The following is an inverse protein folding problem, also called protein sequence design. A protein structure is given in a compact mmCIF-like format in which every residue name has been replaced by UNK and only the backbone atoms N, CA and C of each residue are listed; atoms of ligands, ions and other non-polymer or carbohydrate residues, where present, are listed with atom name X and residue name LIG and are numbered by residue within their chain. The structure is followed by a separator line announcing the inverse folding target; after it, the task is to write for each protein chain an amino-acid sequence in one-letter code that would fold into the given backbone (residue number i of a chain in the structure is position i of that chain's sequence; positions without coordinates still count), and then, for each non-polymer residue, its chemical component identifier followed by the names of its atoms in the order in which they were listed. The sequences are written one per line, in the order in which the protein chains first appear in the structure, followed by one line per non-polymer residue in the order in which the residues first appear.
data_IF_798020919575
#
_entry.id   IF_798020919575
#
_cell.length_a   1.000
_cell.length_b   1.000
_cell.length_c   1.000
_cell.angle_alpha   90.00
_cell.angle_beta   90.00
_cell.angle_gamma   90.00
#
_symmetry.space_group_name_H-M   'P 1'
#
loop_
_entity.id
_entity.type
_entity.pdbx_description
1 polymer ?
#
# COMPACT_ATOMS: atom_id res chain seq x y z
N UNK A 1 69.48 -26.82 29.19
CA UNK A 1 68.27 -26.32 28.24
C UNK A 1 67.26 -26.71 28.67
N UNK A 2 66.69 -26.62 29.71
CA UNK A 2 64.79 -27.00 30.13
C UNK A 2 64.17 -26.58 28.87
N UNK A 3 63.52 -27.63 28.14
CA UNK A 3 62.55 -27.08 26.96
C UNK A 3 61.35 -26.98 27.85
N UNK A 4 61.14 -26.02 27.78
CA UNK A 4 59.83 -25.27 28.55
C UNK A 4 58.46 -26.40 27.61
N UNK A 5 57.80 -26.71 28.32
CA UNK A 5 56.61 -27.33 27.84
C UNK A 5 55.69 -26.23 26.83
N UNK A 6 54.92 -26.92 26.20
CA UNK A 6 54.25 -25.92 25.31
C UNK A 6 52.70 -25.91 26.56
N UNK A 7 52.52 -24.49 26.24
CA UNK A 7 51.65 -24.12 27.23
C UNK A 7 50.13 -24.80 26.28
N UNK A 8 49.22 -25.59 27.14
CA UNK A 8 47.99 -26.28 26.58
C UNK A 8 46.91 -25.11 26.53
N UNK A 9 46.64 -25.09 25.88
CA UNK A 9 45.35 -23.72 26.05
C UNK A 9 44.38 -24.66 26.26
N UNK A 10 43.22 -24.67 26.74
CA UNK A 10 42.15 -25.02 27.36
C UNK A 10 40.88 -24.31 27.05
N UNK A 11 39.93 -24.59 26.48
CA UNK A 11 38.84 -23.63 26.88
C UNK A 11 37.96 -23.15 28.14
N UNK A 12 36.87 -22.21 27.95
CA UNK A 12 35.98 -21.94 29.10
C UNK A 12 35.56 -23.03 30.07
N UNK A 13 35.62 -24.41 29.47
CA UNK A 13 34.94 -25.76 29.99
C UNK A 13 36.13 -26.65 30.21
N UNK A 14 37.65 -26.30 30.07
CA UNK A 14 38.40 -27.16 30.27
C UNK A 14 38.95 -28.56 29.08
N UNK A 15 37.77 -28.15 27.99
CA UNK A 15 38.31 -28.69 26.87
C UNK A 15 39.76 -28.86 25.97
N UNK A 16 40.73 -29.61 25.86
CA UNK A 16 41.76 -29.23 24.72
C UNK A 16 41.57 -29.17 23.46
N UNK A 17 41.78 -27.99 22.76
CA UNK A 17 41.21 -27.42 21.49
C UNK A 17 41.68 -28.33 20.92
N UNK A 18 40.86 -28.68 19.82
CA UNK A 18 41.59 -29.29 18.63
C UNK A 18 42.61 -28.57 17.21
N UNK A 19 42.92 -29.53 16.44
CA UNK A 19 43.98 -28.68 15.62
C UNK A 19 43.36 -27.64 14.69
N UNK A 20 41.69 -28.19 14.61
CA UNK A 20 41.35 -27.38 13.61
C UNK A 20 40.03 -26.23 14.57
N UNK A 21 40.49 -25.98 15.71
CA UNK A 21 39.44 -25.26 16.43
C UNK A 21 39.96 -23.62 15.70
N UNK A 22 39.19 -22.92 15.19
CA UNK A 22 39.12 -21.48 14.94
C UNK A 22 39.22 -20.44 16.17
N UNK A 23 40.15 -20.24 16.50
CA UNK A 23 40.18 -19.46 17.54
C UNK A 23 39.98 -18.08 17.47
N UNK A 24 38.70 -17.09 17.71
CA UNK A 24 38.96 -15.86 17.89
C UNK A 24 38.68 -15.08 19.35
N UNK A 25 39.85 -14.22 19.27
CA UNK A 25 39.77 -13.55 20.51
C UNK A 25 38.31 -12.54 20.75
N UNK A 26 38.00 -12.23 22.11
CA UNK A 26 37.24 -11.13 22.60
C UNK A 26 36.69 -10.07 21.07
N UNK A 27 37.70 -9.65 20.80
CA UNK A 27 38.43 -8.53 19.81
C UNK A 27 37.81 -8.86 18.38
N UNK A 28 37.72 -10.06 17.70
CA UNK A 28 37.37 -10.81 16.56
C UNK A 28 36.10 -11.58 17.08
N UNK A 29 35.62 -12.02 17.94
CA UNK A 29 34.31 -11.80 18.12
C UNK A 29 33.62 -10.89 17.59
N UNK A 30 33.51 -9.76 18.47
CA UNK A 30 33.20 -8.70 18.39
C UNK A 30 32.86 -7.94 17.36
N UNK A 31 34.73 -7.89 16.12
CA UNK A 31 34.47 -7.23 14.70
C UNK A 31 33.42 -8.51 14.29
N UNK A 32 33.49 -9.68 14.27
CA UNK A 32 32.86 -10.26 13.42
C UNK A 32 30.88 -10.29 13.63
N UNK A 33 30.49 -10.01 14.72
CA UNK A 33 29.72 -10.02 15.16
C UNK A 33 28.47 -8.45 14.53
N UNK A 34 29.77 -7.81 14.47
CA UNK A 34 29.41 -6.52 13.56
C UNK A 34 29.56 -6.48 12.01
N UNK A 35 30.44 -7.08 11.83
CA UNK A 35 30.44 -7.30 10.18
C UNK A 35 29.22 -8.25 9.44
N UNK A 36 28.60 -9.01 10.50
CA UNK A 36 27.72 -10.20 10.03
C UNK A 36 26.14 -9.24 9.73
N UNK A 37 26.41 -8.52 11.56
CA UNK A 37 25.01 -7.10 11.78
C UNK A 37 24.93 -6.44 10.03
N UNK A 38 26.19 -5.80 9.96
CA UNK A 38 26.14 -5.23 8.88
C UNK A 38 25.74 -5.49 7.66
N UNK A 39 26.28 -6.90 7.06
CA UNK A 39 25.97 -7.55 6.19
C UNK A 39 24.88 -8.04 5.90
N UNK A 40 23.84 -8.62 7.14
CA UNK A 40 22.66 -9.13 7.14
C UNK A 40 21.42 -7.80 7.09
N UNK A 41 21.87 -7.16 7.93
CA UNK A 41 20.61 -5.74 7.73
C UNK A 41 20.94 -5.29 7.36
N UNK A 42 21.52 -4.31 6.61
CA UNK A 42 22.06 -3.61 5.44
C UNK A 42 22.47 -3.67 3.79
N UNK A 43 23.41 -5.07 4.04
CA UNK A 43 24.25 -4.85 2.67
C UNK A 43 23.33 -5.98 1.87
N UNK A 44 22.76 -7.19 2.51
CA UNK A 44 22.04 -7.66 1.75
C UNK A 44 20.55 -7.56 1.26
N UNK A 45 19.72 -6.62 1.75
CA UNK A 45 18.56 -5.85 1.55
C UNK A 45 19.22 -4.99 0.34
N UNK A 46 19.73 -4.25 0.20
CA UNK A 46 20.78 -3.18 -0.39
C UNK A 46 20.56 -4.04 -1.86
N UNK A 47 21.97 -5.17 -1.56
CA UNK A 47 21.99 -5.57 -2.91
C UNK A 47 21.01 -6.54 -3.48
N UNK A 48 19.94 -7.36 -2.79
CA UNK A 48 18.92 -7.68 -3.26
C UNK A 48 17.45 -6.25 -3.93
N UNK A 49 17.95 -5.26 -3.74
CA UNK A 49 16.78 -4.06 -3.92
C UNK A 49 17.64 -3.78 -5.88
N UNK A 50 19.01 -4.30 -5.87
CA UNK A 50 19.38 -3.45 -6.95
C UNK A 50 19.26 -4.65 -8.12
N UNK A 51 19.44 -5.92 -7.38
CA UNK A 51 19.62 -7.30 -8.77
C UNK A 51 18.34 -7.53 -9.11
N UNK A 52 17.22 -7.79 -7.78
CA UNK A 52 16.00 -7.81 -8.07
C UNK A 52 15.35 -6.92 -9.43
N UNK A 53 14.74 -7.55 -10.54
CA UNK A 53 14.62 -6.86 -11.89
C UNK A 53 12.78 -6.87 -11.79
N UNK A 54 12.37 -6.24 -11.24
CA UNK A 54 10.66 -5.63 -11.74
C UNK A 54 10.22 -5.19 -12.61
N UNK A 55 9.24 -5.67 -13.47
CA UNK A 55 9.13 -4.87 -14.78
C UNK A 55 7.74 -4.35 -14.37
N UNK A 56 7.65 -2.82 -14.58
CA UNK A 56 6.44 -2.08 -14.19
C UNK A 56 6.00 -2.06 -15.99
N UNK A 57 4.97 -2.52 -16.10
CA UNK A 57 4.45 -2.34 -17.65
C UNK A 57 3.23 -1.20 -17.62
N UNK A 58 2.72 -0.81 -18.95
CA UNK A 58 2.23 0.38 -18.87
C UNK A 58 0.91 0.17 -18.25
N UNK A 59 0.38 1.61 -17.47
CA UNK A 59 -1.01 1.26 -16.58
C UNK A 59 -0.89 0.49 -15.44
N UNK A 60 0.18 0.43 -15.17
CA UNK A 60 0.97 -1.08 -14.46
C UNK A 60 -0.49 -0.12 -13.03
N UNK A 61 -1.00 -1.89 -12.32
CA UNK A 61 -1.30 -2.32 -11.23
C UNK A 61 -0.84 -3.22 -10.69
N UNK A 62 -0.43 -3.30 -9.35
CA UNK A 62 0.21 -4.07 -8.12
C UNK A 62 -1.17 -5.91 -8.56
N UNK A 63 -0.52 -6.89 -8.50
CA UNK A 63 -1.51 -7.73 -8.54
C UNK A 63 -2.24 -7.98 -7.13
N UNK A 64 -3.26 -8.63 -6.65
CA UNK A 64 -3.91 -8.90 -5.54
C UNK A 64 -3.17 -9.39 -4.75
N UNK A 65 -2.37 -10.41 -5.20
CA UNK A 65 -1.51 -11.45 -4.61
C UNK A 65 -0.30 -11.00 -3.70
N UNK A 66 0.46 -9.64 -4.38
CA UNK A 66 0.91 -8.45 -4.12
C UNK A 66 0.63 -7.63 -2.94
N UNK A 67 -0.90 -7.51 -2.67
CA UNK A 67 -1.13 -6.13 -2.17
C UNK A 67 -0.52 -5.78 -0.78
N UNK A 68 0.03 -7.07 -0.01
CA UNK A 68 0.92 -7.00 1.13
C UNK A 68 2.18 -6.98 1.31
N UNK A 69 2.77 -6.68 0.38
CA UNK A 69 4.22 -6.79 -0.26
C UNK A 69 4.22 -5.42 -0.68
N UNK A 70 4.87 -4.81 0.87
CA UNK A 70 5.27 -3.44 0.65
C UNK A 70 6.64 -2.95 0.38
N UNK A 71 7.40 -4.39 -0.47
CA UNK A 71 8.87 -4.01 -0.77
C UNK A 71 8.47 -3.70 -2.06
N UNK A 72 7.55 -4.46 -3.15
CA UNK A 72 7.09 -4.31 -4.45
C UNK A 72 6.84 -3.01 -4.40
N UNK A 73 6.18 -2.77 -3.49
CA UNK A 73 4.96 -1.20 -3.55
C UNK A 73 6.31 -0.22 -3.24
N UNK A 74 7.38 0.20 -2.45
CA UNK A 74 8.17 1.13 -2.41
C UNK A 74 9.18 1.11 -3.45
N UNK A 75 9.32 0.00 -4.42
CA UNK A 75 9.91 -0.18 -5.59
C UNK A 75 9.16 0.80 -6.54
N UNK A 76 7.82 0.04 -6.37
CA UNK A 76 6.76 1.12 -7.44
C UNK A 76 6.61 2.51 -7.07
N UNK A 77 6.66 2.59 -6.06
CA UNK A 77 6.54 4.19 -5.68
C UNK A 77 7.24 5.20 -6.18
N UNK A 78 8.87 4.53 -6.30
CA UNK A 78 9.86 5.32 -6.08
C UNK A 78 10.16 5.09 -7.62
N UNK A 79 9.84 4.03 -8.40
CA UNK A 79 10.17 4.59 -10.43
C UNK A 79 8.71 5.18 -10.69
N UNK A 80 7.68 5.24 -10.35
CA UNK A 80 6.59 5.92 -10.42
C UNK A 80 6.44 7.73 -10.16
N UNK A 81 7.75 7.40 -9.19
CA UNK A 81 7.73 9.26 -8.92
C UNK A 81 8.91 9.62 -9.28
N UNK A 82 9.58 8.92 -10.21
CA UNK A 82 10.45 9.21 -11.66
C UNK A 82 9.88 9.46 -12.56
N UNK A 83 8.97 8.23 -13.19
CA UNK A 83 8.80 8.15 -14.58
C UNK A 83 7.29 9.20 -14.57
N UNK A 84 6.64 9.73 -13.70
CA UNK A 84 5.69 10.04 -13.66
C UNK A 84 5.15 11.56 -13.23
N UNK A 85 4.69 12.52 -14.06
CA UNK A 85 4.00 13.69 -13.60
C UNK A 85 3.11 13.63 -12.72
N UNK A 86 1.81 12.56 -12.48
CA UNK A 86 1.12 12.64 -11.70
C UNK A 86 1.00 11.55 -10.51
N UNK A 87 0.49 11.34 -9.45
CA UNK A 87 0.66 10.17 -8.93
C UNK A 87 -0.91 10.13 -8.32
N UNK A 88 -1.84 8.83 -8.54
CA UNK A 88 -2.57 8.50 -8.24
C UNK A 88 -2.58 7.47 -7.28
N UNK A 89 -2.76 8.08 -5.28
CA UNK A 89 -3.08 7.25 -4.56
C UNK A 89 -4.79 6.97 -3.81
N UNK A 90 -5.11 5.63 -3.46
CA UNK A 90 -6.06 5.60 -3.65
C UNK A 90 -6.28 4.05 -2.81
N UNK A 91 -7.78 3.25 -2.73
CA UNK A 91 -8.06 2.24 -2.47
C UNK A 91 -8.62 1.53 -3.61
N UNK A 92 -9.17 0.35 -3.25
CA UNK A 92 -9.43 -0.81 -4.00
C UNK A 92 -10.57 -0.41 -5.98
N UNK A 93 -10.92 0.91 -4.75
CA UNK A 93 -11.78 2.21 -6.16
C UNK A 93 -10.72 2.55 -7.51
N UNK A 94 -9.51 3.05 -6.84
CA UNK A 94 -8.36 3.53 -7.85
C UNK A 94 -7.45 2.49 -8.25
N UNK A 95 -7.20 1.22 -7.38
CA UNK A 95 -6.83 0.25 -7.62
C UNK A 95 -7.68 -0.63 -8.99
N UNK A 96 -8.80 -0.26 -9.07
CA UNK A 96 -9.57 -0.87 -10.51
C UNK A 96 -10.08 -2.49 -10.12
N UNK A 97 -11.13 -2.50 -8.62
CA UNK A 97 -11.38 -3.65 -8.64
C UNK A 97 -12.27 -4.82 -9.87
N UNK A 98 -12.88 -4.24 -10.60
CA UNK A 98 -13.88 -4.82 -11.50
C UNK A 98 -13.25 -4.65 -13.03
N UNK A 99 -12.35 -4.13 -13.06
CA UNK A 99 -12.06 -3.62 -14.24
C UNK A 99 -10.31 -4.63 -14.88
N UNK A 100 -9.81 -4.50 -15.87
CA UNK A 100 -8.68 -4.65 -16.52
C UNK A 100 -7.72 -3.53 -16.50
N UNK A 101 -6.75 -3.57 -16.26
CA UNK A 101 -5.20 -2.57 -16.27
C UNK A 101 -5.82 -0.93 -16.89
N UNK A 102 -6.43 -1.89 -18.83
CA UNK A 102 -6.67 -0.59 -19.59
C UNK A 102 -8.05 0.26 -19.74
N UNK A 103 -8.84 -0.28 -18.12
CA UNK A 103 -9.91 0.41 -17.86
C UNK A 103 -10.13 1.21 -16.37
N UNK A 104 -8.88 1.00 -15.56
CA UNK A 104 -8.62 1.92 -14.49
C UNK A 104 -9.22 3.12 -14.53
N UNK A 105 -8.92 3.89 -13.42
CA UNK A 105 -9.18 5.56 -13.56
C UNK A 105 -7.95 5.94 -14.03
N UNK A 106 -6.89 5.70 -13.28
CA UNK A 106 -5.35 6.36 -14.20
C UNK A 106 -5.28 5.90 -15.16
N UNK A 107 -5.65 5.27 -16.06
CA UNK A 107 -5.52 3.90 -17.60
C UNK A 107 -6.42 4.96 -18.30
N UNK A 108 -7.43 5.68 -18.08
CA UNK A 108 -8.40 6.15 -18.82
C UNK A 108 -8.09 7.52 -18.66
N UNK A 109 -7.81 8.51 -17.78
CA UNK A 109 -6.59 9.84 -17.68
C UNK A 109 -5.53 9.71 -18.81
N UNK A 110 -4.74 8.59 -18.43
CA UNK A 110 -3.79 8.51 -19.49
C UNK A 110 -4.52 8.39 -20.84
N UNK A 111 -5.61 7.97 -21.56
CA UNK A 111 -6.10 8.04 -22.73
C UNK A 111 -6.65 8.84 -22.92
N UNK A 112 -7.34 10.30 -22.46
CA UNK A 112 -7.81 10.96 -22.55
C UNK A 112 -6.38 12.25 -22.68
N UNK A 113 -5.45 11.92 -21.85
CA UNK A 113 -4.08 12.57 -22.39
C UNK A 113 -3.27 12.57 -23.25
N UNK A 114 -3.54 11.28 -23.64
CA UNK A 114 -2.48 10.62 -25.19
C UNK A 114 -1.49 10.53 -24.83
N UNK A 115 -0.98 9.78 -23.43
CA UNK A 115 0.44 9.59 -22.94
C UNK A 115 0.35 9.41 -21.35
N UNK A 116 1.30 8.59 -21.21
CA UNK A 116 1.49 8.45 -19.57
C UNK A 116 1.64 10.17 -18.48
N UNK A 117 0.79 10.07 -18.31
CA UNK A 117 0.35 10.92 -17.22
C UNK A 117 0.52 10.72 -15.71
N UNK A 118 -0.26 9.97 -15.45
CA UNK A 118 -0.85 9.12 -14.48
C UNK A 118 -0.25 7.91 -13.91
N UNK A 119 0.30 7.97 -12.91
CA UNK A 119 0.43 6.69 -12.31
C UNK A 119 -0.63 5.56 -11.11
N UNK A 120 -0.85 4.55 -11.27
CA UNK A 120 -1.64 3.73 -10.50
C UNK A 120 -0.89 3.35 -9.07
N UNK A 121 -0.82 4.06 -7.95
CA UNK A 121 -0.43 3.79 -6.60
C UNK A 121 -1.55 3.47 -5.36
N UNK A 122 -2.68 2.67 -6.13
CA UNK A 122 -3.58 2.29 -5.04
C UNK A 122 -3.50 1.12 -5.46
N UNK A 123 -3.94 0.23 -3.31
CA UNK A 123 -3.59 -0.64 -3.01
C UNK A 123 -5.23 -1.11 -3.22
N UNK A 124 -5.41 -2.48 -3.10
CA UNK A 124 -6.90 -2.83 -2.87
C UNK A 124 -6.52 -2.98 -1.39
N UNK A 125 -8.42 -2.92 -0.65
CA UNK A 125 -9.05 -2.35 0.38
C UNK A 125 -7.90 -1.14 1.56
N UNK A 126 -6.84 -0.28 1.01
CA UNK A 126 -6.25 0.52 1.91
C UNK A 126 -7.28 1.81 2.28
N UNK A 127 -7.80 1.40 3.47
CA UNK A 127 -8.14 2.67 4.02
C UNK A 127 -7.07 3.76 4.32
N UNK A 128 -7.71 4.72 5.22
CA UNK A 128 -7.13 5.88 5.46
C UNK A 128 -6.09 6.06 6.59
N UNK A 129 -6.23 5.21 7.58
CA UNK A 129 -5.72 4.52 8.51
C UNK A 129 -4.33 4.05 8.01
N UNK A 130 -4.24 2.88 7.57
CA UNK A 130 -3.59 2.26 6.66
C UNK A 130 -2.46 3.09 5.86
N UNK A 131 -3.26 3.68 4.85
CA UNK A 131 -2.10 4.70 3.86
C UNK A 131 -1.52 5.76 4.44
N UNK A 132 -1.84 6.37 6.03
CA UNK A 132 -1.05 6.84 6.84
C UNK A 132 0.42 6.40 7.16
N UNK A 133 0.55 5.04 7.07
CA UNK A 133 1.28 4.28 7.63
C UNK A 133 2.35 3.67 6.38
N UNK A 134 1.49 3.50 5.10
CA UNK A 134 2.32 3.43 4.19
C UNK A 134 2.80 4.24 3.57
N UNK A 135 2.45 5.43 3.67
CA UNK A 135 3.36 6.69 3.19
C UNK A 135 4.70 7.52 3.83
N UNK A 136 4.23 7.28 5.38
CA UNK A 136 5.38 7.28 6.34
C UNK A 136 6.69 6.12 6.10
N UNK A 137 6.13 4.91 5.75
CA UNK A 137 7.22 3.86 5.64
C UNK A 137 7.72 3.44 4.01
N UNK A 138 6.90 3.71 3.33
CA UNK A 138 7.32 2.89 1.65
C UNK A 138 6.67 3.90 0.85
N UNK A 139 6.61 4.52 0.89
CA UNK A 139 6.12 6.14 0.14
C UNK A 139 7.02 7.38 0.28
N UNK A 140 7.96 7.02 0.71
CA UNK A 140 8.91 8.35 0.98
C UNK A 140 9.19 8.69 -0.59
N UNK A 141 9.55 8.18 -2.11
CA UNK A 141 9.82 9.04 -2.73
C UNK A 141 9.00 10.04 -3.61
N UNK A 142 7.73 10.24 -3.15
CA UNK A 142 6.18 10.94 -3.67
C UNK A 142 6.43 11.97 -2.71
N UNK A 143 7.64 12.95 -3.70
CA UNK A 143 7.97 14.47 -3.16
C UNK A 143 8.12 15.21 -4.13
N UNK A 144 7.71 16.54 -4.04
CA UNK A 144 7.38 17.60 -5.08
C UNK A 144 7.21 16.94 -6.40
N UNK A 145 6.01 16.54 -6.19
CA UNK A 145 4.92 16.02 -6.99
C UNK A 145 3.26 16.47 -6.79
N UNK A 146 2.81 16.10 -8.57
CA UNK A 146 1.32 16.64 -8.07
C UNK A 146 0.63 15.22 -7.46
N UNK A 147 -0.02 15.17 -6.95
CA UNK A 147 -0.65 13.55 -6.22
C UNK A 147 -2.62 13.69 -6.30
N UNK A 148 -3.17 12.88 -6.93
CA UNK A 148 -4.52 12.74 -7.05
C UNK A 148 -4.70 11.75 -5.62
N UNK A 149 -5.57 12.14 -4.40
CA UNK A 149 -5.61 11.03 -3.19
C UNK A 149 -6.94 11.22 -3.41
N UNK A 150 -7.29 9.90 -3.78
CA UNK A 150 -8.53 9.17 -3.86
C UNK A 150 -9.58 9.59 -2.17
N UNK A 151 -10.80 9.89 -1.56
CA UNK A 151 -10.54 9.61 -0.01
C UNK A 151 -12.28 8.86 -0.55
N UNK A 152 -12.27 7.62 -0.06
CA UNK A 152 -13.55 6.81 0.26
C UNK A 152 -14.58 6.96 1.16
N UNK A 153 -15.78 7.94 1.38
CA UNK A 153 -16.60 7.39 2.74
C UNK A 153 -16.71 6.57 2.87
N UNK A 154 -16.98 5.33 2.21
CA UNK A 154 -17.43 4.00 2.77
C UNK A 154 -16.92 3.99 4.05
N UNK A 155 -15.49 4.12 4.16
CA UNK A 155 -14.29 3.68 5.08
C UNK A 155 -15.45 4.09 6.59
N UNK A 156 -16.47 5.36 6.53
CA UNK A 156 -17.29 6.25 7.57
C UNK A 156 -18.14 5.58 7.89
N UNK A 157 -18.99 4.70 6.97
CA UNK A 157 -20.03 4.00 7.10
C UNK A 157 -21.14 3.33 8.59
N UNK A 158 -20.05 2.91 9.38
CA UNK A 158 -20.18 2.77 10.20
C UNK A 158 -19.00 3.04 11.47
N UNK A 159 -18.92 2.97 12.62
CA UNK A 159 -17.98 3.22 13.70
C UNK A 159 -17.13 1.82 13.79
N UNK A 160 -17.48 0.41 13.30
CA UNK A 160 -17.45 -0.66 12.73
C UNK A 160 -16.04 -0.21 11.48
N UNK A 161 -16.50 -0.12 10.68
CA UNK A 161 -15.67 0.23 9.57
C UNK A 161 -14.51 1.81 9.97
N UNK A 162 -15.03 2.25 10.45
CA UNK A 162 -14.09 3.32 10.71
C UNK A 162 -12.68 3.13 11.96
N UNK A 163 -13.29 2.19 12.48
CA UNK A 163 -12.35 1.60 13.11
C UNK A 163 -12.22 2.31 14.98
N UNK A 164 -13.58 3.18 14.69
CA UNK A 164 -13.71 3.79 16.08
C UNK A 164 -14.65 2.69 16.77
N UNK A 165 -15.13 2.04 16.73
CA UNK A 165 -15.81 0.62 17.40
C UNK A 165 -14.89 -0.42 17.96
N UNK A 166 -15.63 -1.19 18.97
CA UNK A 166 -14.72 -1.78 20.53
C UNK A 166 -14.54 -3.03 19.78
N UNK A 167 -15.60 -3.55 18.28
CA UNK A 167 -15.77 -5.13 18.23
C UNK A 167 -14.40 -5.52 17.37
N UNK A 168 -13.66 -6.77 17.59
CA UNK A 168 -12.89 -7.07 16.86
C UNK A 168 -12.86 -7.00 15.55
N UNK A 169 -12.03 -6.71 14.62
CA UNK A 169 -12.12 -6.96 13.17
C UNK A 169 -11.17 -7.08 12.02
N UNK A 170 -11.36 -8.20 11.59
CA UNK A 170 -10.74 -8.30 9.62
C UNK A 170 -9.92 -6.93 9.32
N UNK A 171 -9.27 -6.46 9.82
CA UNK A 171 -8.59 -5.25 9.12
C UNK A 171 -7.65 -5.26 8.03
N UNK A 172 -7.92 -4.61 7.23
CA UNK A 172 -6.93 -4.46 5.53
C UNK A 172 -5.50 -4.04 6.46
N UNK A 173 -4.56 -4.36 5.64
CA UNK A 173 -3.25 -4.06 5.99
C UNK A 173 -3.12 -3.95 7.24
N UNK A 174 -3.33 -4.81 8.14
CA UNK A 174 -3.06 -4.67 9.75
C UNK A 174 -1.53 -4.71 9.95
N UNK A 175 -0.47 -4.59 9.15
CA UNK A 175 0.87 -4.27 8.78
C UNK A 175 1.17 -3.43 9.48
N UNK A 176 0.06 -2.06 8.90
CA UNK A 176 0.49 -0.64 8.12
C UNK A 176 -0.22 0.27 9.15
N UNK A 177 -1.18 -0.02 9.83
CA UNK A 177 -1.85 0.70 11.11
C UNK A 177 -1.33 0.76 12.39
N UNK A 178 -1.30 1.95 12.98
CA UNK A 178 0.06 1.66 14.16
C UNK A 178 -0.60 0.42 15.45
N UNK A 179 0.66 -0.24 15.75
CA UNK A 179 0.57 -1.08 16.10
C UNK A 179 0.92 -1.32 17.78
N UNK A 180 0.87 -0.25 18.38
CA UNK A 180 1.20 0.27 19.84
C UNK A 180 0.38 1.42 20.40
N UNK A 181 1.03 2.85 20.17
CA UNK A 181 0.03 3.63 20.85
C UNK A 181 -0.81 4.20 19.49
N UNK A 182 -1.97 4.89 20.24
CA UNK A 182 -2.78 5.23 19.19
C UNK A 182 -3.15 3.70 18.32
N UNK A 183 -3.60 2.57 18.73
CA UNK A 183 -4.09 1.19 18.44
C UNK A 183 -5.48 1.48 18.13
N UNK A 184 -6.12 1.13 16.84
CA UNK A 184 -7.75 0.62 16.98
C UNK A 184 -8.09 -0.16 18.25
N UNK A 185 -9.03 0.06 18.97
CA UNK A 185 -9.80 -0.70 19.76
C UNK A 185 -9.89 -2.45 19.29
N UNK A 186 -10.80 -2.24 17.60
CA UNK A 186 -10.92 -3.08 17.28
C UNK A 186 -9.81 -4.08 16.31
N UNK A 187 -8.80 -3.45 16.65
CA UNK A 187 -7.10 -4.53 15.70
C UNK A 187 -6.65 -5.50 17.37
N UNK A 188 -7.21 -6.38 17.21
CA UNK A 188 -6.85 -7.65 18.06
C UNK A 188 -5.55 -8.48 17.86
N UNK A 189 -4.96 -8.18 16.78
CA UNK A 189 -4.07 -8.97 16.70
C UNK A 189 -2.94 -9.13 17.82
N UNK A 190 -2.37 -10.44 18.23
CA UNK A 190 -1.09 -10.43 19.23
C UNK A 190 0.03 -10.16 19.31
N UNK A 191 0.65 -9.97 20.59
CA UNK A 191 1.70 -9.09 20.50
C UNK A 191 3.25 -9.33 19.82
N UNK A 192 3.36 -10.83 19.60
CA UNK A 192 4.07 -11.05 18.30
C UNK A 192 3.97 -10.56 17.04
N UNK A 193 2.73 -11.36 16.63
CA UNK A 193 2.25 -10.04 15.85
C UNK A 193 2.56 -8.55 15.15
N UNK A 194 1.81 -7.72 16.50
CA UNK A 194 2.73 -6.69 16.62
C UNK A 194 3.73 -6.10 16.23
N UNK A 195 5.21 -6.83 17.01
CA UNK A 195 6.36 -6.91 17.19
C UNK A 195 6.88 -6.95 15.78
N UNK A 196 6.19 -8.01 15.00
CA UNK A 196 6.65 -8.13 13.50
C UNK A 196 6.28 -7.38 12.70
N UNK A 197 5.27 -6.69 12.82
CA UNK A 197 4.53 -5.54 11.71
C UNK A 197 5.57 -4.38 12.31
N UNK A 198 6.26 -3.95 13.20
CA UNK A 198 7.18 -2.99 13.77
C UNK A 198 8.75 -3.20 12.81
N UNK A 199 9.20 -4.62 13.49
CA UNK A 199 10.21 -5.28 12.58
C UNK A 199 10.60 -5.16 11.47
N UNK A 200 9.81 -5.05 10.57
CA UNK A 200 9.00 -5.20 9.03
C UNK A 200 9.60 -3.26 8.71
N UNK A 201 8.80 -2.55 9.33
CA UNK A 201 8.77 -1.52 8.86
C UNK A 201 9.96 -0.52 9.27
N UNK A 202 10.84 -1.14 10.49
CA UNK A 202 11.84 -0.55 11.08
C UNK A 202 13.49 -0.82 9.95
N UNK A 203 13.44 -2.52 9.78
CA UNK A 203 15.07 -2.72 9.28
C UNK A 203 14.40 -3.61 8.14
N UNK A 204 15.42 -3.14 7.31
CA UNK A 204 15.08 -3.58 5.78
C UNK A 204 15.36 -5.04 5.55
N UNK A 205 15.40 -6.00 6.78
CA UNK A 205 16.22 -7.70 6.66
C UNK A 205 14.79 -8.04 6.54
N UNK A 206 13.52 -7.92 7.46
CA UNK A 206 12.71 -8.21 8.17
C UNK A 206 11.75 -7.59 6.70
N UNK A 207 11.54 -6.68 6.21
CA UNK A 207 11.35 -6.09 5.08
C UNK A 207 11.47 -6.72 3.88
N UNK A 208 12.62 -7.48 3.57
CA UNK A 208 13.60 -8.29 2.93
C UNK A 208 12.67 -9.51 2.62
N UNK A 209 12.52 -10.38 3.97
CA UNK A 209 12.01 -11.82 4.22
C UNK A 209 11.04 -11.60 4.31
N UNK A 210 10.09 -11.01 4.51
CA UNK A 210 8.42 -11.01 4.21
C UNK A 210 8.09 -10.88 2.99
N UNK A 211 8.95 -10.10 2.11
CA UNK A 211 8.72 -9.80 0.78
C UNK A 211 9.44 -11.29 0.13
N UNK A 212 10.65 -11.88 0.20
CA UNK A 212 10.58 -13.39 -0.08
C UNK A 212 9.63 -13.98 0.11
N UNK A 213 9.03 -14.44 1.33
CA UNK A 213 7.71 -15.48 1.84
C UNK A 213 6.85 -15.26 0.74
N UNK A 214 6.51 -13.93 0.82
CA UNK A 214 5.12 -13.23 0.03
C UNK A 214 5.44 -14.01 -1.60
N UNK A 215 6.97 -13.18 -2.28
CA UNK A 215 6.87 -13.17 -3.52
C UNK A 215 7.22 -14.29 -3.89
N UNK A 216 8.02 -15.22 -3.93
CA UNK A 216 8.40 -16.37 -3.62
C UNK A 216 7.94 -17.94 -3.17
N UNK A 217 7.89 -17.81 -2.26
CA UNK A 217 7.00 -19.07 -0.92
C UNK A 217 5.85 -19.12 -1.08
N UNK A 218 5.21 -18.16 -1.89
CA UNK A 218 2.89 -18.50 -1.89
C UNK A 218 3.25 -18.10 -0.41
N UNK A 219 3.47 -16.77 0.41
CA UNK A 219 3.34 -16.52 1.52
C UNK A 219 3.26 -17.61 2.92
N UNK A 220 4.24 -18.46 2.29
CA UNK A 220 4.32 -19.65 3.60
C UNK A 220 5.37 -19.59 4.03
N UNK A 221 6.03 -19.82 5.51
CA UNK A 221 7.08 -20.02 5.83
C UNK A 221 8.22 -20.74 5.71
N UNK A 222 9.24 -20.52 4.88
CA UNK A 222 10.57 -21.14 4.49
C UNK A 222 10.48 -22.33 4.98
N UNK A 223 9.97 -23.04 6.48
CA UNK A 223 10.31 -24.31 6.43
C UNK A 223 8.78 -25.14 6.62
N UNK A 224 7.77 -24.29 6.34
CA UNK A 224 6.58 -24.44 5.79
C UNK A 224 6.51 -24.90 4.43
N UNK A 225 7.23 -23.96 3.94
CA UNK A 225 7.47 -24.66 2.30
C UNK A 225 8.19 -25.90 1.69
N UNK A 226 9.48 -25.78 2.47
CA UNK A 226 10.41 -27.07 2.30
C UNK A 226 9.45 -28.21 2.59
N UNK A 227 8.63 -28.30 3.85
CA UNK A 227 7.88 -29.27 4.16
C UNK A 227 7.06 -29.93 2.87
N UNK A 228 6.53 -28.68 2.32
CA UNK A 228 5.52 -29.06 1.02
C UNK A 228 6.23 -29.17 0.06
N UNK A 229 7.44 -28.91 -0.10
CA UNK A 229 8.33 -28.90 -1.58
C UNK A 229 9.32 -29.35 -1.03
N UNK A 230 9.40 -30.61 -0.51
CA UNK A 230 10.63 -31.46 -0.35
C UNK A 230 11.74 -31.70 -1.39
N UNK A 231 11.61 -31.85 -2.59
CA UNK A 231 12.16 -32.04 -3.53
C UNK A 231 12.56 -30.59 -4.19
N UNK A 232 11.87 -29.76 -4.24
CA UNK A 232 12.21 -28.62 -4.90
C UNK A 232 13.82 -27.28 -4.35
N UNK A 233 14.13 -27.15 -5.19
CA UNK A 233 15.32 -25.98 -4.63
C UNK A 233 14.83 -24.86 -4.24
N UNK A 234 15.23 -24.18 -3.13
CA UNK A 234 14.62 -22.92 -2.86
C UNK A 234 15.55 -21.88 -3.74
N UNK A 235 16.42 -21.94 -4.03
CA UNK A 235 17.57 -21.13 -4.92
C UNK A 235 16.96 -20.71 -6.07
N UNK A 236 16.57 -21.93 -6.80
CA UNK A 236 15.54 -21.65 -8.47
C UNK A 236 14.21 -21.02 -7.82
N UNK A 237 13.42 -20.92 -6.96
CA UNK A 237 12.55 -20.37 -6.87
C UNK A 237 12.65 -18.75 -6.43
N UNK A 238 13.84 -18.64 -5.72
CA UNK A 238 14.20 -17.12 -6.03
C UNK A 238 14.79 -16.74 -7.32
N UNK A 239 15.26 -17.37 -8.17
CA UNK A 239 15.17 -16.91 -9.66
C UNK A 239 14.32 -16.66 -10.63
N UNK A 240 12.81 -17.62 -10.34
CA UNK A 240 11.66 -17.07 -11.02
C UNK A 240 11.70 -16.22 -11.05
N UNK A 241 10.89 -15.70 -12.68
CA UNK A 241 10.46 -13.88 -12.67
C UNK A 241 9.07 -14.05 -12.09
N UNK A 242 8.90 -12.59 -11.42
CA UNK A 242 7.58 -12.60 -10.84
C UNK A 242 6.60 -12.14 -11.27
N UNK A 243 5.08 -12.23 -11.71
CA UNK A 243 4.30 -11.78 -12.11
C UNK A 243 3.41 -10.68 -11.61
N UNK A 244 4.24 -9.40 -11.36
CA UNK A 244 3.68 -7.97 -10.39
C UNK A 244 2.59 -7.57 -10.48
N UNK A 245 2.24 -7.71 -12.76
CA UNK A 245 1.06 -6.81 -12.54
C UNK A 245 -0.08 -7.38 -12.50
N UNK A 246 -1.39 -6.59 -12.33
CA UNK A 246 -2.27 -7.63 -12.28
C UNK A 246 -2.90 -7.46 -13.51
N UNK A 247 -3.60 -9.18 -14.36
CA UNK A 247 -3.76 -8.89 -15.63
C UNK A 247 -5.11 -9.46 -15.83
N UNK A 248 -5.87 -10.03 -14.71
CA UNK A 248 -7.33 -10.23 -14.76
C UNK A 248 -7.99 -9.67 -14.59
N UNK A 249 -9.38 -9.69 -14.56
CA UNK A 249 -10.68 -9.03 -13.93
C UNK A 249 -10.80 -10.10 -12.63
N UNK A 250 -11.62 -9.22 -11.92
CA UNK A 250 -12.19 -9.93 -11.15
C UNK A 250 -13.36 -11.11 -11.58
N UNK A 251 -13.31 -11.58 -10.82
CA UNK A 251 -15.28 -12.38 -11.25
C UNK A 251 -15.93 -11.50 -10.37
N UNK A 252 -17.09 -11.74 -11.21
CA UNK A 252 -18.52 -10.99 -11.48
C UNK A 252 -18.43 -9.60 -11.91
N UNK A 253 -16.91 -9.11 -12.76
CA UNK A 253 -16.98 -7.29 -13.11
C UNK A 253 -17.37 -7.27 -14.61
N UNK A 254 -18.44 -7.81 -14.88
CA UNK A 254 -19.60 -7.98 -16.11
C UNK A 254 -21.05 -7.65 -15.13
N UNK A 255 -21.07 -7.50 -14.18
CA UNK A 255 -22.77 -7.75 -12.99
C UNK A 255 -22.71 -5.98 -12.49
N UNK A 256 -23.05 -5.16 -12.55
CA UNK A 256 -23.51 -3.87 -12.07
C UNK A 256 -24.32 -4.78 -10.01
N UNK A 257 -24.28 -3.87 -9.52
CA UNK A 257 -24.80 -4.04 -8.42
C UNK A 257 -26.22 -4.67 -8.14
N UNK A 258 -27.08 -4.42 -8.96
CA UNK A 258 -28.33 -5.20 -9.23
C UNK A 258 -28.56 -6.29 -9.32
N UNK A 259 -28.16 -6.98 -10.55
CA UNK A 259 -27.69 -7.95 -10.71
C UNK A 259 -26.90 -9.50 -9.95
N UNK A 260 -25.95 -8.51 -9.14
CA UNK A 260 -25.53 -9.05 -8.24
C UNK A 260 -26.61 -9.25 -6.80
N UNK A 261 -27.86 -8.83 -6.55
CA UNK A 261 -28.72 -8.62 -5.54
C UNK A 261 -28.25 -8.45 -4.46
N UNK A 262 -28.01 -7.46 -4.56
CA UNK A 262 -27.04 -6.52 -3.28
C UNK A 262 -28.69 -5.49 -2.83
N UNK A 263 -28.62 -5.92 -1.54
CA UNK A 263 -30.00 -5.54 -0.90
C UNK A 263 -29.13 -3.63 -0.56
N UNK A 264 -30.60 -2.57 -0.49
CA UNK A 264 -30.38 -1.13 -0.06
C UNK A 264 -29.44 -1.60 1.58
N UNK A 265 -28.63 -0.51 1.73
CA UNK A 265 -28.33 -0.23 2.96
C UNK A 265 -28.45 1.13 3.39
N UNK A 266 -28.74 0.90 4.55
CA UNK A 266 -29.10 2.00 5.89
C UNK A 266 -27.76 2.47 6.46
N UNK A 267 -27.17 2.99 6.25
CA UNK A 267 -25.62 3.43 6.70
C UNK A 267 -25.60 4.69 7.65
N UNK A 268 -24.88 4.60 9.05
CA UNK A 268 -25.11 5.39 9.89
C UNK A 268 -24.66 7.01 9.30
N UNK A 269 -22.99 6.53 8.65
CA UNK A 269 -22.33 8.11 8.15
C UNK A 269 -21.86 8.85 9.44
N UNK A 270 -20.63 8.44 9.88
CA UNK A 270 -20.41 9.28 10.95
C UNK A 270 -19.91 10.65 10.56
N UNK A 271 -19.89 11.62 11.58
CA UNK A 271 -19.33 12.79 11.39
C UNK A 271 -17.62 12.83 11.57
N UNK A 272 -17.07 13.52 10.51
CA UNK A 272 -16.16 14.03 10.31
C UNK A 272 -14.99 14.00 11.82
N UNK A 273 -15.43 14.75 12.79
CA UNK A 273 -14.70 14.96 14.05
C UNK A 273 -14.90 13.78 14.74
N UNK A 274 -15.89 13.19 14.53
CA UNK A 274 -15.77 11.74 15.48
C UNK A 274 -15.43 10.65 14.93
N UNK A 275 -14.74 10.74 13.23
CA UNK A 275 -14.22 9.45 12.64
C UNK A 275 -12.85 9.76 12.73
N UNK A 276 -12.09 8.49 12.91
CA UNK A 276 -10.79 7.71 12.96
C UNK A 276 -10.50 8.00 11.53
N UNK A 277 -11.00 7.51 10.44
CA UNK A 277 -10.82 7.45 8.58
C UNK A 277 -10.13 8.96 8.68
N UNK A 278 -11.30 9.74 9.02
CA UNK A 278 -11.19 11.31 8.34
C UNK A 278 -9.73 11.95 8.89
N UNK A 279 -9.46 11.65 10.08
CA UNK A 279 -8.58 11.93 11.08
C UNK A 279 -7.41 11.52 10.57
N UNK A 280 -6.81 10.54 10.09
CA UNK A 280 -5.85 9.82 9.80
C UNK A 280 -5.62 10.13 7.82
N UNK A 281 -6.83 10.83 7.02
CA UNK A 281 -7.05 11.48 6.02
C UNK A 281 -6.07 12.84 6.07
N UNK A 282 -6.70 13.53 7.13
CA UNK A 282 -5.93 14.63 7.54
C UNK A 282 -4.22 14.72 7.80
N UNK A 283 -4.08 13.81 8.45
CA UNK A 283 -2.63 13.57 8.41
C UNK A 283 -1.88 12.87 7.46
N UNK A 284 -2.25 12.15 6.14
CA UNK A 284 -1.96 12.19 5.01
C UNK A 284 -1.51 13.28 4.14
N UNK A 285 -2.77 14.38 4.42
CA UNK A 285 -2.92 15.45 3.79
C UNK A 285 -1.42 16.17 4.19
N UNK A 286 -1.59 16.61 5.63
CA UNK A 286 -0.16 17.16 5.65
C UNK A 286 1.27 16.34 5.73
N UNK A 287 1.55 14.98 5.38
CA UNK A 287 2.10 14.12 5.30
C UNK A 287 2.72 14.85 3.80
N UNK A 288 1.83 14.29 3.32
CA UNK A 288 2.20 14.95 1.61
C UNK A 288 2.26 16.33 1.36
N UNK A 289 2.04 16.87 1.97
CA UNK A 289 1.94 18.95 2.13
C UNK A 289 3.70 19.54 2.43
N UNK A 290 3.78 18.17 3.73
CA UNK A 290 5.41 18.70 3.97
C UNK A 290 6.33 18.09 3.04
N UNK A 291 6.22 17.10 1.93
CA UNK A 291 6.66 16.39 1.31
C UNK A 291 6.50 17.66 -0.14
N UNK A 292 5.98 18.73 -0.40
CA UNK A 292 5.84 19.76 -0.96
C UNK A 292 5.33 19.04 -2.47
N UNK A 293 4.10 18.14 -1.90
CA UNK A 293 3.25 17.81 -3.12
C UNK A 293 2.76 18.81 -3.25
N UNK A 294 1.56 18.99 -4.41
CA UNK A 294 0.58 19.28 -5.02
C UNK A 294 -0.44 18.77 -4.75
N UNK A 295 -1.64 18.79 -3.71
CA UNK A 295 -2.93 17.52 -3.88
C UNK A 295 -4.19 17.89 -4.16
N UNK A 296 -4.71 17.23 -5.01
CA UNK A 296 -6.36 17.22 -5.16
C UNK A 296 -6.71 16.10 -4.67
N UNK A 297 -7.64 16.18 -4.25
CA UNK A 297 -8.57 15.24 -3.52
C UNK A 297 -9.84 14.70 -3.90
N UNK A 298 -9.81 13.37 -4.60
CA UNK A 298 -11.00 12.70 -5.46
C UNK A 298 -11.90 12.22 -4.26
N UNK A 299 -13.52 12.29 -3.78
CA UNK A 299 -13.88 12.00 -3.14
C UNK A 299 -15.38 11.23 -3.78
N UNK A 300 -15.25 10.12 -3.20
CA UNK A 300 -16.24 8.98 -3.36
C UNK A 300 -15.34 8.11 -4.73
N UNK A 301 -16.23 7.50 -5.20
CA UNK A 301 -17.70 7.22 -5.43
C UNK A 301 -18.21 6.55 -4.14
N UNK A 302 -19.49 6.76 -3.96
CA UNK A 302 -20.56 6.14 -3.59
C UNK A 302 -21.89 5.43 -4.25
N UNK A 303 -22.17 4.56 -4.50
CA UNK A 303 -23.67 4.30 -5.18
C UNK A 303 -24.82 4.66 -4.71
N UNK A 304 -25.35 5.84 -4.71
CA UNK A 304 -26.72 6.47 -4.18
C UNK A 304 -27.69 5.54 -4.25
N UNK A 305 -28.20 4.22 -5.23
CA UNK A 305 -28.89 3.19 -5.21
C UNK A 305 -28.63 2.51 -4.06
N UNK A 306 -28.09 2.03 -4.02
CA UNK A 306 -27.51 1.36 -2.88
C UNK A 306 -28.22 2.02 -1.68
N UNK A 307 -28.56 2.96 -1.29
CA UNK A 307 -28.69 3.86 -0.22
C UNK A 307 -30.31 3.57 0.28
N UNK A 308 -31.16 3.39 1.51
CA UNK A 308 -31.88 4.42 1.53
C UNK A 308 -31.95 5.74 1.59
N UNK A 309 -33.10 6.33 1.75
CA UNK A 309 -33.28 7.79 1.19
C UNK A 309 -32.71 8.73 2.26
N UNK A 310 -32.83 7.63 3.70
CA UNK A 310 -32.25 8.77 4.77
C UNK A 310 -31.25 8.58 5.18
N UNK A 311 -30.38 7.01 4.41
CA UNK A 311 -29.07 7.10 4.76
C UNK A 311 -28.09 7.87 3.38
N UNK A 312 -28.62 7.92 2.36
CA UNK A 312 -28.37 9.04 1.59
C UNK A 312 -28.41 10.75 1.72
N UNK A 313 -29.45 10.82 2.23
CA UNK A 313 -29.46 12.53 2.89
C UNK A 313 -28.04 12.79 3.80
N UNK A 314 -28.11 11.99 4.76
CA UNK A 314 -26.92 11.92 5.64
C UNK A 314 -25.42 11.44 4.78
N UNK A 315 -25.14 11.41 3.82
CA UNK A 315 -24.40 11.01 2.78
C UNK A 315 -23.99 12.61 2.12
N UNK A 316 -25.09 12.83 1.85
CA UNK A 316 -24.91 14.42 1.05
C UNK A 316 -24.53 15.26 2.33
N UNK A 317 -24.90 15.26 2.88
CA UNK A 317 -24.53 15.83 4.48
C UNK A 317 -23.03 16.24 4.43
N UNK A 318 -22.78 14.73 4.54
CA UNK A 318 -21.35 14.29 5.32
C UNK A 318 -20.50 14.94 3.71
N UNK A 319 -20.79 14.42 2.42
CA UNK A 319 -20.24 15.14 1.38
C UNK A 319 -19.72 16.88 0.91
N UNK A 320 -20.99 17.43 1.40
CA UNK A 320 -20.76 18.99 1.71
C UNK A 320 -19.93 19.09 2.93
N UNK A 321 -20.23 18.39 4.04
CA UNK A 321 -18.91 18.87 5.28
C UNK A 321 -17.59 18.18 4.77
N UNK A 322 -17.62 17.53 4.15
CA UNK A 322 -15.70 17.14 3.92
C UNK A 322 -15.51 17.88 2.36
N UNK A 323 -15.94 18.68 1.93
CA UNK A 323 -16.09 19.92 0.82
C UNK A 323 -15.68 21.07 1.36
N UNK A 324 -16.05 22.20 2.28
CA UNK A 324 -16.13 22.35 3.54
C UNK A 324 -14.96 22.49 3.96
N UNK A 325 -14.77 20.98 4.39
CA UNK A 325 -13.20 20.92 5.83
C UNK A 325 -11.86 21.00 4.79
N UNK A 326 -11.78 20.44 3.12
CA UNK A 326 -11.32 20.65 2.23
C UNK A 326 -10.59 22.08 1.64
N UNK A 327 -11.71 22.28 1.93
CA UNK A 327 -11.50 24.29 0.79
C UNK A 327 -10.76 25.56 2.32
N UNK A 328 -11.44 24.99 3.58
CA UNK A 328 -10.62 25.51 4.88
C UNK A 328 -9.48 25.37 4.94
N UNK A 329 -9.26 23.75 4.39
CA UNK A 329 -7.90 23.45 4.43
C UNK A 329 -7.01 24.06 3.24
N UNK A 330 -7.68 25.02 2.48
CA UNK A 330 -7.25 25.47 0.72
C UNK A 330 -6.69 24.42 -0.30
N UNK A 331 -7.24 22.78 0.25
CA UNK A 331 -7.24 21.50 -0.89
C UNK A 331 -8.03 22.21 -1.90
N UNK A 332 -7.67 21.60 -2.69
CA UNK A 332 -8.82 21.28 -3.65
C UNK A 332 -9.09 20.19 -3.98
N UNK A 333 -10.69 19.92 -4.07
CA UNK A 333 -11.31 18.63 -3.90
C UNK A 333 -12.40 18.76 -5.54
N UNK A 334 -12.33 17.03 -6.15
CA UNK A 334 -13.65 17.04 -6.88
C UNK A 334 -14.04 16.10 -6.10
N UNK A 335 -15.68 16.23 -5.94
CA UNK A 335 -16.38 15.24 -5.35
C UNK A 335 -17.19 14.22 -6.99
N UNK A 336 -16.78 13.46 -6.62
CA UNK A 336 -17.59 12.76 -8.09
C UNK A 336 -19.16 12.35 -8.18
N UNK A 337 -20.06 12.77 -9.25
CA UNK A 337 -20.72 12.94 -9.61
C UNK A 337 -21.68 11.42 -9.09
N UNK A 338 -22.72 11.76 -9.03
CA UNK A 338 -23.90 10.39 -9.35
C UNK A 338 -23.61 9.50 -11.06
N UNK A 339 -23.64 9.03 -10.62
CA UNK A 339 -23.14 7.90 -12.27
C UNK A 339 -24.74 7.30 -12.24
N UNK A 340 -25.20 6.85 -13.58
CA UNK A 340 -26.01 5.80 -13.94
C UNK A 340 -25.63 4.41 -12.63
N UNK A 341 -26.77 3.58 -12.52
CA UNK A 341 -27.37 2.38 -11.62
C UNK A 341 -26.07 1.27 -12.22
N UNK A 342 -26.20 1.16 -13.42
CA UNK A 342 -25.08 0.31 -14.28
C UNK A 342 -23.83 0.66 -14.07
N UNK A 343 -23.48 1.64 -13.68
CA UNK A 343 -21.97 2.26 -13.53
C UNK A 343 -21.54 1.59 -12.61
N UNK A 344 -21.96 0.80 -11.50
CA UNK A 344 -21.60 0.66 -10.34
C UNK A 344 -21.57 -1.16 -9.93
N UNK A 345 -20.53 -1.48 -9.89
CA UNK A 345 -20.89 -2.92 -9.51
C UNK A 345 -21.21 -3.44 -8.02
N UNK A 346 -20.60 -2.19 -7.26
CA UNK A 346 -21.19 -2.51 -5.85
C UNK A 346 -21.15 -1.18 -4.87
N UNK A 347 -21.24 -1.17 -3.75
CA UNK A 347 -21.31 0.35 -3.09
C UNK A 347 -20.59 1.26 -3.29
N UNK A 348 -19.47 1.24 -4.07
CA UNK A 348 -18.20 2.27 -4.14
C UNK A 348 -17.30 1.77 -5.74
N UNK A 349 -17.19 0.73 -5.97
CA UNK A 349 -16.81 0.44 -7.21
C UNK A 349 -16.94 1.20 -9.03
N UNK A 350 -16.81 1.79 -8.99
CA UNK A 350 -17.33 2.06 -10.70
C UNK A 350 -16.89 0.72 -11.73
N UNK A 351 -17.65 0.09 -12.71
CA UNK A 351 -17.28 -0.48 -13.79
C UNK A 351 -16.88 0.48 -14.99
N UNK A 352 -16.27 -0.16 -15.72
CA UNK A 352 -15.96 0.55 -17.43
C UNK A 352 -16.13 1.91 -17.38
N UNK A 353 -17.87 1.98 -17.64
CA UNK A 353 -18.45 3.16 -18.26
C UNK A 353 -18.62 4.68 -16.73
N UNK A 354 -18.51 3.76 -15.20
CA UNK A 354 -18.41 4.75 -14.18
C UNK A 354 -16.79 5.55 -14.40
N UNK A 355 -16.00 4.64 -14.80
CA UNK A 355 -14.79 5.12 -14.53
C UNK A 355 -14.19 6.18 -16.07
N UNK A 356 -15.15 6.14 -16.88
CA UNK A 356 -14.82 7.31 -17.86
C UNK A 356 -15.74 8.21 -17.48
N UNK A 357 -16.94 8.20 -16.62
CA UNK A 357 -17.90 9.55 -16.25
C UNK A 357 -16.39 10.15 -15.41
N UNK A 358 -16.04 9.67 -14.32
CA UNK A 358 -14.93 9.76 -13.31
C UNK A 358 -13.60 10.60 -14.14
N UNK A 359 -13.03 9.82 -15.19
CA UNK A 359 -11.64 9.98 -16.02
C UNK A 359 -12.52 11.75 -16.63
N UNK A 360 -13.16 11.81 -17.27
CA UNK A 360 -13.84 12.90 -18.08
C UNK A 360 -14.21 14.38 -17.36
N UNK A 361 -14.43 14.08 -15.58
CA UNK A 361 -14.49 15.24 -14.64
C UNK A 361 -13.19 15.71 -14.26
N UNK A 362 -12.58 14.54 -13.83
CA UNK A 362 -11.24 14.54 -13.29
C UNK A 362 -10.71 15.57 -14.42
N UNK A 363 -10.60 15.53 -15.48
CA UNK A 363 -9.49 15.71 -16.57
C UNK A 363 -10.16 17.35 -16.82
N UNK A 364 -11.36 17.94 -16.89
CA UNK A 364 -11.85 19.01 -16.90
C UNK A 364 -11.36 20.14 -15.73
N UNK A 365 -11.03 19.19 -14.55
CA UNK A 365 -10.56 20.17 -13.27
C UNK A 365 -9.58 21.03 -13.83
N UNK A 366 -9.64 22.35 -13.20
CA UNK A 366 -8.41 23.29 -13.28
C UNK A 366 -7.07 22.78 -12.94
N UNK A 367 -7.11 21.74 -11.62
CA UNK A 367 -5.97 21.18 -11.42
C UNK A 367 -4.95 20.39 -12.41
N UNK A 368 -6.18 19.67 -13.54
CA UNK A 368 -5.65 18.64 -14.46
C UNK A 368 -5.28 19.73 -15.67
N UNK A 369 -6.20 20.68 -15.90
CA UNK A 369 -5.94 21.73 -16.81
C UNK A 369 -4.54 22.31 -16.85
N UNK A 370 -4.13 22.65 -15.54
CA UNK A 370 -2.73 23.18 -15.13
C UNK A 370 -1.74 22.59 -15.36
N UNK A 371 -1.66 21.19 -15.08
CA UNK A 371 -0.47 20.35 -14.80
C UNK A 371 -0.39 19.61 -17.18
N UNK A 372 -1.42 19.62 -17.64
CA UNK A 372 -0.99 19.80 -18.95
C UNK A 372 -0.49 20.74 -19.59
N UNK A 373 -0.60 22.00 -19.35
CA UNK A 373 0.11 23.20 -19.78
C UNK A 373 1.08 23.54 -19.05
N UNK A 374 1.58 22.70 -17.52
CA UNK A 374 2.79 23.17 -17.39
C UNK A 374 3.59 21.68 -18.19
N UNK A 375 2.97 21.11 -18.36
CA UNK A 375 3.82 19.75 -19.06
C UNK A 375 3.53 19.78 -20.44
N UNK A 376 3.13 21.04 -21.26
CA UNK A 376 3.26 21.81 -22.90
C UNK A 376 4.29 22.13 -22.93
N UNK A 377 4.56 23.27 -22.00
CA UNK A 377 5.80 23.86 -21.76
C UNK A 377 7.46 23.50 -21.46
N UNK A 378 7.38 22.04 -21.52
CA UNK A 378 8.94 21.57 -21.33
C UNK A 378 9.17 21.04 -22.36
N UNK A 379 8.49 21.35 -23.51
CA UNK A 379 8.82 20.73 -25.14
C UNK A 379 9.92 21.86 -25.66
N UNK A 380 11.00 21.12 -25.82
CA UNK A 380 12.24 21.66 -26.05
C UNK A 380 13.34 22.05 -25.13
#
# INVERSE_FOLDING_TARGET
MEKKKPKKYVDLYGKHFSSNAVRLSLKEIAIGFFIFVICVFCIIPFLWRHFEKLEFEKDFRLAEQFRDDYWIYEKWANEAAEKYPVIFLGDSVIWGMYVNNENTLPAKLNRLAGKELVANLAIDGMHSVAMEGLLENYAKGIKNKTVILHYNPLWMNSRDYDLSGEKPMRIHHPRLIPQFFNKPASYDEDLTTRMDAVKEKTLPFFRLVNHIRLAFFENADFMEWMIENPYSNPAQELCKKLEICEKEKNTNSNDDWSKKGISRQNWDWLPLEKSRQWKAFGEILDILKNNNNKVLVMVGPINPYMLTDESLARYRKLQDDIKTSLERRNIQSCIVPDMPSEAYADASHPLEKGYQIIANKLYETDFMKNIRKADSGKSL
#
